data_IF_119645944715
#
_entry.id   IF_119645944715
#
_cell.length_a   1.000
_cell.length_b   1.000
_cell.length_c   1.000
_cell.angle_alpha   90.00
_cell.angle_beta   90.00
_cell.angle_gamma   90.00
#
_symmetry.space_group_name_H-M   'P 1'
#
loop_
_entity.id
_entity.type
_entity.pdbx_description
1 polymer ?
#
# COMPACT_ATOMS: atom_id res chain seq x y z
N UNK A 1 -47.26 7.94 -33.03
CA UNK A 1 -46.08 6.33 -33.09
C UNK A 1 -44.45 6.78 -33.14
N UNK A 2 -44.62 8.00 -33.35
CA UNK A 2 -42.74 8.12 -33.50
C UNK A 2 -41.77 8.27 -31.88
N UNK A 3 -42.47 8.18 -30.65
CA UNK A 3 -41.64 8.84 -29.73
C UNK A 3 -40.88 7.49 -29.04
N UNK A 4 -41.78 6.26 -29.33
CA UNK A 4 -41.45 4.58 -28.50
C UNK A 4 -39.52 4.24 -29.21
N UNK A 5 -39.35 4.83 -30.51
CA UNK A 5 -38.35 4.16 -31.25
C UNK A 5 -37.24 5.08 -30.88
N UNK A 6 -37.14 6.38 -30.32
CA UNK A 6 -35.98 7.34 -29.85
C UNK A 6 -35.50 6.87 -28.60
N UNK A 7 -36.71 6.80 -27.41
CA UNK A 7 -36.38 6.31 -26.10
C UNK A 7 -35.46 5.00 -25.98
N UNK A 8 -35.82 4.13 -27.17
CA UNK A 8 -35.35 2.75 -26.80
C UNK A 8 -33.62 2.40 -27.58
N UNK A 9 -33.20 3.80 -28.51
CA UNK A 9 -31.79 3.66 -28.99
C UNK A 9 -31.30 4.26 -28.00
N UNK A 10 -31.80 5.35 -27.15
CA UNK A 10 -31.13 5.69 -26.59
C UNK A 10 -30.55 5.88 -25.14
N UNK A 11 -31.42 4.70 -24.72
CA UNK A 11 -31.48 4.04 -23.37
C UNK A 11 -30.28 2.86 -23.60
N UNK A 12 -30.16 2.21 -25.11
CA UNK A 12 -29.04 1.12 -25.15
C UNK A 12 -28.17 1.53 -25.58
N UNK A 13 -27.73 2.75 -25.89
CA UNK A 13 -26.89 3.76 -26.03
C UNK A 13 -25.83 4.06 -24.65
N UNK A 14 -26.69 4.65 -23.88
CA UNK A 14 -26.39 4.67 -22.37
C UNK A 14 -26.04 3.96 -21.46
N UNK A 15 -26.76 2.42 -22.21
CA UNK A 15 -26.25 0.89 -20.85
C UNK A 15 -24.78 0.60 -21.67
N UNK A 16 -24.58 0.68 -23.39
CA UNK A 16 -23.27 0.02 -23.48
C UNK A 16 -22.10 0.87 -23.27
N UNK A 17 -22.04 1.82 -23.21
CA UNK A 17 -20.98 2.81 -22.84
C UNK A 17 -21.05 2.88 -21.05
N UNK A 18 -21.83 2.76 -20.18
CA UNK A 18 -21.49 2.93 -18.92
C UNK A 18 -20.80 1.17 -18.90
N UNK A 19 -21.24 -0.28 -19.41
CA UNK A 19 -20.53 -1.65 -19.25
C UNK A 19 -19.28 -1.43 -19.93
N UNK A 20 -19.17 -0.57 -20.82
CA UNK A 20 -17.29 -0.51 -21.40
C UNK A 20 -16.55 0.05 -20.79
N UNK A 21 -17.22 1.57 -20.29
CA UNK A 21 -16.58 2.10 -19.32
C UNK A 21 -16.20 1.22 -17.93
N UNK A 22 -16.71 0.36 -16.93
CA UNK A 22 -16.15 -0.39 -16.36
C UNK A 22 -15.76 -1.77 -16.95
N UNK A 23 -15.34 -1.85 -17.82
CA UNK A 23 -14.14 -2.81 -18.18
C UNK A 23 -13.10 -1.77 -18.35
N UNK A 24 -12.99 -0.80 -18.83
CA UNK A 24 -11.81 -0.41 -19.17
C UNK A 24 -10.77 0.10 -17.70
N UNK A 25 -12.04 0.54 -16.73
CA UNK A 25 -11.81 0.88 -15.34
C UNK A 25 -10.61 -0.69 -14.79
N UNK A 26 -11.63 -1.42 -14.90
CA UNK A 26 -11.07 -2.85 -14.40
C UNK A 26 -9.66 -3.31 -14.65
N UNK A 27 -9.66 -3.30 -16.23
CA UNK A 27 -8.35 -3.72 -16.79
C UNK A 27 -7.54 -2.73 -16.84
N UNK A 28 -7.74 -1.28 -16.95
CA UNK A 28 -6.58 -0.34 -16.21
C UNK A 28 -6.27 -0.38 -14.69
N UNK A 29 -6.88 -0.96 -14.03
CA UNK A 29 -6.78 -1.28 -12.82
C UNK A 29 -5.44 -2.41 -12.00
N UNK A 30 -6.36 -3.35 -13.47
CA UNK A 30 -5.51 -4.80 -13.29
C UNK A 30 -3.78 -4.47 -14.21
N UNK A 31 -4.21 -3.61 -15.29
CA UNK A 31 -2.84 -3.65 -15.95
C UNK A 31 -1.76 -2.60 -14.76
N UNK A 32 -2.43 -1.71 -14.23
CA UNK A 32 -1.42 -0.37 -13.33
C UNK A 32 -0.76 -1.50 -12.50
N UNK A 33 -1.88 -2.38 -11.83
CA UNK A 33 -1.15 -3.54 -10.60
C UNK A 33 -0.05 -4.34 -11.33
N UNK A 34 0.19 -5.23 -12.57
CA UNK A 34 1.33 -5.29 -13.04
C UNK A 34 2.23 -4.59 -12.97
N UNK A 35 2.10 -3.46 -13.80
CA UNK A 35 3.02 -2.43 -13.99
C UNK A 35 3.89 -2.02 -12.26
N UNK A 36 2.92 -1.87 -11.39
CA UNK A 36 4.01 -1.43 -9.98
C UNK A 36 4.32 -2.80 -9.42
N UNK A 37 3.92 -4.01 -9.96
CA UNK A 37 4.55 -5.53 -9.09
C UNK A 37 5.63 -5.50 -9.76
N UNK A 38 5.92 -5.49 -11.52
CA UNK A 38 7.42 -5.33 -11.70
C UNK A 38 8.34 -4.14 -11.57
N UNK A 39 8.02 -3.49 -10.84
CA UNK A 39 8.68 -2.31 -10.40
C UNK A 39 9.17 -2.14 -8.96
N UNK A 40 8.55 -3.63 -8.55
CA UNK A 40 8.93 -3.63 -6.99
C UNK A 40 10.45 -4.61 -7.20
N UNK A 41 10.54 -5.37 -7.40
CA UNK A 41 11.76 -6.16 -7.91
C UNK A 41 13.18 -5.33 -8.10
N UNK A 42 12.86 -4.65 -9.08
CA UNK A 42 13.58 -3.51 -9.53
C UNK A 42 14.17 -2.83 -8.20
N UNK A 43 12.99 -2.10 -7.24
CA UNK A 43 13.42 -1.27 -6.60
C UNK A 43 14.11 -1.71 -5.21
N UNK A 44 13.41 -3.10 -5.21
CA UNK A 44 14.62 -3.66 -4.04
C UNK A 44 16.20 -4.09 -4.90
N UNK A 45 15.95 -4.68 -6.17
CA UNK A 45 17.83 -4.86 -5.78
C UNK A 45 18.39 -3.51 -5.93
N UNK A 46 18.00 -2.16 -6.44
CA UNK A 46 18.61 -1.63 -6.73
C UNK A 46 18.75 -0.59 -4.85
N UNK A 47 17.55 -0.92 -3.81
CA UNK A 47 17.94 -0.56 -2.45
C UNK A 47 18.92 -1.60 -1.22
N UNK A 48 19.03 -3.03 -1.70
CA UNK A 48 19.42 -3.83 -1.18
C UNK A 48 21.59 -3.72 -1.63
N UNK A 49 21.65 -2.78 -2.84
CA UNK A 49 23.59 -3.04 -2.75
C UNK A 49 23.76 -1.72 -1.95
N UNK A 50 23.11 -1.15 -1.06
CA UNK A 50 23.38 -0.08 -0.62
C UNK A 50 23.75 -0.09 0.84
N UNK A 51 25.07 -0.08 1.70
CA UNK A 51 25.24 -0.65 3.30
C UNK A 51 23.61 0.10 3.87
N UNK A 52 23.51 -0.99 4.64
CA UNK A 52 22.56 -0.78 5.82
C UNK A 52 23.22 -0.19 6.86
N UNK A 53 21.88 0.75 8.14
CA UNK A 53 22.56 1.20 8.92
C UNK A 53 21.69 0.73 10.01
N UNK A 54 21.18 -0.37 9.97
CA UNK A 54 20.75 -0.99 11.00
C UNK A 54 19.44 -1.16 11.18
N UNK A 55 19.13 0.06 11.19
CA UNK A 55 17.38 0.86 11.54
C UNK A 55 16.84 1.01 9.99
N UNK A 56 15.43 0.67 9.93
CA UNK A 56 14.44 1.39 9.01
C UNK A 56 13.58 2.77 9.22
N UNK A 57 13.47 3.89 8.46
CA UNK A 57 12.78 4.84 8.90
C UNK A 57 11.22 4.73 8.52
N UNK A 58 10.69 5.84 8.71
CA UNK A 58 9.59 6.62 8.21
C UNK A 58 10.03 7.78 7.54
N UNK A 59 9.15 8.31 6.06
CA UNK A 59 9.53 9.35 5.44
C UNK A 59 10.53 10.59 5.75
N UNK A 60 9.53 10.80 7.14
CA UNK A 60 9.91 12.11 8.12
C UNK A 60 11.53 11.47 8.67
N UNK A 61 12.15 10.23 8.73
CA UNK A 61 13.08 9.61 8.86
C UNK A 61 12.87 9.29 10.49
N UNK A 62 11.89 10.01 10.81
CA UNK A 62 11.40 8.66 12.62
C UNK A 62 11.71 7.37 12.36
N UNK A 63 11.95 6.89 13.23
CA UNK A 63 12.94 5.20 13.73
C UNK A 63 11.49 4.90 13.57
N UNK A 64 11.37 3.42 12.25
CA UNK A 64 10.25 2.97 12.22
C UNK A 64 9.51 1.97 13.47
N UNK A 65 8.32 2.18 14.02
CA UNK A 65 8.16 0.73 14.86
C UNK A 65 7.74 -0.56 14.68
N UNK A 66 8.22 -0.37 13.07
CA UNK A 66 8.31 -2.01 12.57
C UNK A 66 9.78 -3.05 12.96
N UNK A 67 10.77 -1.55 13.44
CA UNK A 67 11.58 -2.13 14.36
C UNK A 67 11.71 -3.07 15.37
N UNK A 68 10.86 -3.29 16.12
CA UNK A 68 10.36 -4.01 17.46
C UNK A 68 9.36 -4.76 16.98
N UNK A 69 8.79 -5.04 15.58
CA UNK A 69 7.87 -6.04 15.59
C UNK A 69 8.69 -7.64 15.61
N UNK A 70 8.08 -8.58 15.83
CA UNK A 70 8.18 -10.04 15.90
C UNK A 70 8.67 -10.65 14.85
N UNK A 71 8.30 -10.12 13.85
CA UNK A 71 8.50 -10.57 12.27
C UNK A 71 9.65 -10.35 11.81
N UNK A 72 10.73 -10.02 12.37
CA UNK A 72 11.95 -9.44 11.87
C UNK A 72 12.96 -9.43 13.09
N UNK A 73 13.95 -10.96 13.60
CA UNK A 73 14.58 -11.68 14.50
C UNK A 73 15.84 -10.85 14.20
N UNK A 74 16.49 -10.69 12.96
CA UNK A 74 17.80 -10.11 12.83
C UNK A 74 17.89 -8.21 13.36
N UNK A 75 16.99 -7.69 13.26
CA UNK A 75 17.07 -6.25 13.55
C UNK A 75 17.14 -6.13 15.36
N UNK A 76 16.37 -7.10 15.83
CA UNK A 76 16.61 -6.63 17.18
C UNK A 76 17.49 -7.37 17.88
N UNK A 77 18.34 -7.95 17.41
CA UNK A 77 19.93 -7.90 17.96
C UNK A 77 21.12 -7.27 17.81
N UNK A 78 20.58 -5.90 16.68
CA UNK A 78 21.10 -4.58 16.67
C UNK A 78 21.26 -4.08 17.69
N UNK A 79 22.33 -3.81 18.83
CA UNK A 79 22.24 -3.02 19.85
C UNK A 79 22.03 -1.66 19.83
N UNK A 80 21.06 -0.92 18.83
CA UNK A 80 20.96 0.10 18.74
C UNK A 80 19.87 0.62 19.58
N UNK A 81 20.18 1.11 20.76
CA UNK A 81 19.32 1.64 21.65
C UNK A 81 18.42 3.02 21.11
N UNK A 82 17.62 2.67 20.22
CA UNK A 82 16.84 4.15 19.53
C UNK A 82 15.80 3.52 19.43
N UNK A 83 14.53 4.34 19.50
CA UNK A 83 13.09 4.02 19.94
C UNK A 83 12.60 5.01 19.01
N UNK A 84 11.53 4.77 18.47
CA UNK A 84 10.24 5.67 17.87
C UNK A 84 10.00 6.73 19.22
N UNK A 85 10.14 7.88 19.07
CA UNK A 85 9.80 8.97 17.97
C UNK A 85 11.15 9.70 18.10
N UNK A 86 12.40 8.91 18.30
CA UNK A 86 13.38 9.53 17.76
C UNK A 86 13.63 9.87 16.29
N UNK A 87 14.25 10.91 15.70
CA UNK A 87 14.35 11.47 14.28
C UNK A 87 15.71 11.18 13.64
N UNK A 88 16.16 10.65 12.77
CA UNK A 88 17.53 10.78 12.27
C UNK A 88 17.65 12.77 11.82
N UNK A 89 18.82 13.33 12.21
CA UNK A 89 19.29 14.88 11.57
C UNK A 89 20.21 14.66 10.55
N UNK A 90 21.51 13.69 10.88
CA UNK A 90 22.65 14.07 10.33
C UNK A 90 23.54 12.29 9.99
N UNK A 91 24.20 11.88 9.33
CA UNK A 91 25.18 11.17 9.10
C UNK A 91 26.26 11.63 9.34
N UNK A 92 27.30 11.36 9.69
CA UNK A 92 28.62 11.88 9.96
C UNK A 92 28.68 13.52 9.50
N UNK A 93 27.71 14.31 10.24
CA UNK A 93 27.57 15.43 10.36
C UNK A 93 26.81 16.16 8.66
N UNK A 94 26.79 15.05 7.66
CA UNK A 94 25.94 15.62 6.90
C UNK A 94 24.23 15.57 7.09
N UNK A 95 23.40 16.52 6.63
CA UNK A 95 22.16 17.00 7.16
C UNK A 95 21.40 15.73 6.08
N UNK A 96 20.42 14.93 6.82
CA UNK A 96 19.34 13.88 6.33
C UNK A 96 18.24 13.91 6.12
N UNK A 97 17.60 14.63 5.00
CA UNK A 97 16.39 14.96 5.52
C UNK A 97 15.17 14.40 4.55
N UNK A 98 15.32 13.45 3.93
CA UNK A 98 14.64 12.13 3.54
C UNK A 98 15.21 10.94 3.28
N UNK A 99 14.97 9.92 2.90
CA UNK A 99 15.07 8.70 2.62
C UNK A 99 16.04 8.63 1.49
N UNK A 100 16.03 9.59 0.30
CA UNK A 100 17.41 10.09 -0.77
C UNK A 100 18.20 10.17 -0.02
N UNK A 101 17.85 11.28 0.71
CA UNK A 101 19.59 11.60 1.05
C UNK A 101 20.39 10.81 1.69
N UNK A 102 19.34 9.70 2.59
CA UNK A 102 19.94 8.76 3.50
C UNK A 102 20.91 7.88 2.40
N UNK A 103 20.01 7.36 1.53
CA UNK A 103 21.23 6.32 0.21
C UNK A 103 22.10 7.43 -0.46
N UNK A 104 21.97 8.64 -0.82
CA UNK A 104 22.98 9.64 -1.32
C UNK A 104 24.25 9.44 -0.52
N UNK A 105 24.27 9.73 1.10
CA UNK A 105 24.99 9.41 1.99
C UNK A 105 25.55 7.98 1.98
N UNK A 106 24.96 7.13 1.92
CA UNK A 106 25.18 5.07 2.18
C UNK A 106 26.08 4.82 1.03
N UNK A 107 25.79 5.70 -0.41
CA UNK A 107 26.31 5.30 -1.48
C UNK A 107 28.26 5.65 -1.48
N UNK A 108 28.74 6.07 -0.61
CA UNK A 108 29.96 6.43 -1.04
C UNK A 108 30.61 5.56 0.31
N UNK A 109 29.70 4.73 1.38
CA UNK A 109 30.23 3.76 2.20
C UNK A 109 30.32 1.77 2.09
N UNK A 110 31.20 1.65 2.57
CA UNK A 110 31.02 0.03 2.60
C UNK A 110 30.67 -0.77 3.96
N UNK A 111 29.73 -1.76 3.86
CA UNK A 111 29.82 -2.91 4.68
C UNK A 111 31.10 -2.90 5.64
N UNK A 112 30.85 -2.90 6.87
CA UNK A 112 31.65 -2.67 8.15
C UNK A 112 32.27 -1.53 8.15
N UNK A 113 31.96 0.12 7.60
CA UNK A 113 32.27 1.40 7.65
C UNK A 113 31.33 1.60 8.99
N UNK A 114 31.80 2.78 9.72
CA UNK A 114 31.62 3.16 11.07
C UNK A 114 30.83 4.77 10.99
N UNK A 115 29.57 4.95 11.13
CA UNK A 115 29.26 5.73 10.63
C UNK A 115 28.26 6.77 11.88
N UNK A 116 29.03 7.68 12.19
CA UNK A 116 28.18 8.39 13.26
C UNK A 116 26.46 9.36 13.03
N UNK A 117 25.76 8.86 13.50
CA UNK A 117 24.74 9.05 13.88
C UNK A 117 23.50 10.27 14.27
N UNK A 118 23.53 10.99 14.28
CA UNK A 118 22.87 12.32 15.23
C UNK A 118 21.26 12.25 15.22
N UNK A 119 20.42 11.92 16.33
CA UNK A 119 19.39 11.59 16.19
C UNK A 119 18.76 12.94 17.14
N UNK A 120 17.35 13.51 16.68
CA UNK A 120 16.66 14.29 17.79
C UNK A 120 15.52 13.72 18.47
N UNK A 121 14.86 13.49 19.95
CA UNK A 121 13.91 13.20 19.95
C UNK A 121 12.83 13.84 19.80
N UNK A 122 11.48 13.71 19.32
CA UNK A 122 10.47 14.40 18.43
C UNK A 122 9.59 15.56 19.19
N UNK A 123 10.17 15.43 21.11
CA UNK A 123 9.57 16.29 21.48
C UNK A 123 10.20 17.12 22.96
N UNK A 124 11.79 16.89 22.64
CA UNK A 124 13.17 17.02 22.88
C UNK A 124 13.83 17.81 22.35
N UNK A 125 14.87 18.99 22.64
CA UNK A 125 15.62 19.10 21.57
C UNK A 125 17.20 18.06 22.07
N UNK A 126 16.84 17.07 22.94
CA UNK A 126 17.65 16.47 23.43
C UNK A 126 18.33 15.84 22.02
N UNK A 127 20.12 15.85 21.99
CA UNK A 127 20.72 15.20 20.70
C UNK A 127 21.30 13.98 21.46
N UNK A 128 21.23 13.01 20.64
CA UNK A 128 21.39 11.15 20.82
C UNK A 128 22.31 11.14 19.28
N UNK A 129 23.80 11.05 19.43
CA UNK A 129 24.96 10.48 19.03
C UNK A 129 25.05 8.90 19.09
N UNK A 130 25.15 8.35 18.09
CA UNK A 130 25.14 6.87 17.75
C UNK A 130 26.37 6.43 16.74
N UNK A 131 27.65 5.41 17.36
CA UNK A 131 28.16 5.39 16.00
C UNK A 131 27.51 3.58 15.89
N UNK A 132 27.02 3.51 14.43
CA UNK A 132 26.63 2.60 13.90
C UNK A 132 27.48 1.85 13.46
N UNK A 133 27.79 0.50 13.06
CA UNK A 133 28.65 -0.19 11.97
C UNK A 133 27.47 -0.63 10.98
N UNK A 134 28.07 -0.22 10.00
CA UNK A 134 27.36 -1.08 8.65
C UNK A 134 27.02 -2.19 8.22
N UNK A 135 26.03 -2.57 8.03
CA UNK A 135 25.93 -3.96 7.72
C UNK A 135 25.24 -4.23 6.01
N UNK A 136 25.33 -5.52 5.26
CA UNK A 136 24.57 -5.53 4.56
C UNK A 136 23.07 -6.36 5.09
N UNK A 137 21.95 -5.76 4.14
CA UNK A 137 20.91 -6.01 4.58
C UNK A 137 20.54 -7.59 4.38
N UNK A 138 20.21 -7.87 5.97
CA UNK A 138 19.86 -9.32 6.20
C UNK A 138 18.76 -10.00 5.11
N UNK A 139 19.34 -11.23 4.67
CA UNK A 139 18.60 -12.25 4.04
C UNK A 139 16.96 -12.51 4.37
N UNK A 140 17.12 -13.06 5.33
CA UNK A 140 15.68 -13.43 6.15
C UNK A 140 14.85 -12.11 6.37
N UNK A 141 15.38 -10.99 6.75
CA UNK A 141 14.77 -9.69 7.15
C UNK A 141 14.15 -9.30 5.21
N UNK A 142 14.88 -9.62 4.23
CA UNK A 142 14.64 -9.51 3.04
C UNK A 142 13.30 -10.36 2.37
N UNK A 143 13.74 -11.86 3.07
CA UNK A 143 12.55 -12.21 2.24
C UNK A 143 11.38 -12.23 3.37
N UNK A 144 11.52 -12.04 4.72
CA UNK A 144 10.18 -11.78 5.22
C UNK A 144 9.28 -9.87 5.01
N UNK A 145 10.21 -9.15 4.53
CA UNK A 145 9.74 -8.00 4.57
C UNK A 145 9.55 -7.61 3.22
N UNK A 146 10.05 -8.32 2.11
CA UNK A 146 9.54 -8.42 0.60
C UNK A 146 9.12 -10.28 -0.23
N UNK A 147 9.22 -10.98 0.29
CA UNK A 147 9.81 -11.84 -0.33
C UNK A 147 8.64 -12.49 -0.14
N UNK A 148 7.80 -12.71 0.96
CA UNK A 148 6.60 -13.32 1.45
C UNK A 148 5.73 -12.60 1.05
N UNK A 149 5.73 -11.64 1.55
CA UNK A 149 4.22 -10.26 0.83
C UNK A 149 4.31 -10.21 -0.70
N UNK A 150 5.26 -10.47 -1.48
CA UNK A 150 5.50 -10.21 -2.82
C UNK A 150 4.78 -11.15 -3.36
N UNK A 151 5.32 -12.51 -3.00
CA UNK A 151 4.84 -14.11 -3.53
C UNK A 151 2.95 -13.96 -3.38
N UNK A 152 2.84 -13.47 -2.19
CA UNK A 152 1.47 -13.35 -2.11
C UNK A 152 0.38 -12.76 -3.28
N UNK A 153 1.37 -11.39 -3.34
CA UNK A 153 0.49 -10.23 -4.04
C UNK A 153 0.58 -11.14 -5.75
N UNK A 154 1.66 -11.62 -5.84
CA UNK A 154 1.57 -12.26 -7.50
C UNK A 154 0.66 -13.20 -7.40
N UNK A 155 0.62 -13.76 -6.34
CA UNK A 155 -0.92 -15.17 -6.48
C UNK A 155 -2.03 -14.33 -6.67
N UNK A 156 -2.42 -13.67 -5.86
CA UNK A 156 -3.29 -12.55 -6.00
C UNK A 156 -3.75 -11.72 -7.36
N UNK A 157 -2.21 -11.45 -7.67
CA UNK A 157 -2.67 -10.47 -9.36
C UNK A 157 -2.63 -11.70 -10.68
N UNK A 158 -2.12 -13.48 -10.11
CA UNK A 158 -2.53 -14.42 -11.49
C UNK A 158 -3.91 -15.15 -11.53
N UNK A 159 -4.43 -14.20 -9.70
CA UNK A 159 -6.12 -14.65 -9.97
C UNK A 159 -6.69 -13.89 -10.31
N UNK A 160 -6.89 -12.20 -10.42
CA UNK A 160 -7.14 -11.26 -11.06
C UNK A 160 -6.99 -11.39 -12.76
N UNK A 161 -6.15 -11.91 -12.96
CA UNK A 161 -5.51 -11.74 -14.63
C UNK A 161 -6.59 -13.11 -14.97
N UNK A 162 -6.07 -14.37 -14.64
CA UNK A 162 -6.84 -15.36 -15.24
C UNK A 162 -8.47 -15.38 -14.95
N UNK A 163 -8.95 -14.98 -14.02
CA UNK A 163 -10.55 -14.54 -13.93
C UNK A 163 -11.17 -14.09 -14.51
N UNK A 164 -9.86 -12.68 -15.40
CA UNK A 164 -10.80 -11.83 -16.02
C UNK A 164 -10.70 -12.81 -17.48
N UNK A 165 -9.36 -13.69 -17.74
CA UNK A 165 -9.28 -14.38 -19.43
C UNK A 165 -10.17 -15.19 -19.45
N UNK A 166 -10.54 -16.19 -18.15
CA UNK A 166 -11.16 -17.42 -18.96
C UNK A 166 -12.62 -17.61 -18.26
N UNK A 167 -13.60 -16.31 -17.30
CA UNK A 167 -14.93 -16.23 -17.33
C UNK A 167 -15.27 -14.78 -17.63
N UNK A 168 -14.20 -13.62 -18.18
CA UNK A 168 -15.31 -13.26 -19.15
C UNK A 168 -15.14 -11.79 -18.05
N UNK A 169 -15.86 -10.56 -18.74
CA UNK A 169 -15.81 -9.51 -18.12
C UNK A 169 -17.34 -9.08 -17.64
N UNK A 170 -17.38 -10.56 -16.51
CA UNK A 170 -19.05 -10.26 -15.57
C UNK A 170 -18.82 -9.26 -14.02
N UNK A 171 -19.59 -8.54 -14.18
CA UNK A 171 -19.69 -7.88 -12.96
C UNK A 171 -19.09 -8.56 -11.12
N UNK A 172 -19.23 -9.90 -11.03
CA UNK A 172 -18.80 -10.65 -10.29
C UNK A 172 -17.22 -10.75 -10.26
N UNK A 173 -16.86 -10.71 -11.45
CA UNK A 173 -15.66 -11.01 -11.89
C UNK A 173 -14.69 -9.96 -11.97
N UNK A 174 -14.97 -8.93 -12.19
CA UNK A 174 -14.49 -7.48 -12.35
C UNK A 174 -14.49 -7.24 -10.79
N UNK A 175 -15.44 -7.36 -9.49
CA UNK A 175 -15.25 -6.73 -8.86
C UNK A 175 -14.26 -7.73 -7.50
N UNK A 176 -14.28 -8.98 -8.02
CA UNK A 176 -12.90 -9.81 -7.83
C UNK A 176 -11.52 -9.61 -7.91
N UNK A 177 -11.70 -9.20 -9.28
CA UNK A 177 -10.67 -8.75 -9.36
C UNK A 177 -9.60 -7.33 -9.59
N UNK A 178 -11.11 -6.99 -9.18
CA UNK A 178 -11.00 -5.45 -8.81
C UNK A 178 -9.59 -5.41 -7.24
N UNK A 179 -10.34 -6.52 -6.52
CA UNK A 179 -10.06 -6.79 -5.23
C UNK A 179 -8.24 -7.48 -5.17
N UNK A 180 -8.69 -8.22 -5.58
CA UNK A 180 -7.04 -9.33 -6.13
C UNK A 180 -5.90 -8.11 -6.72
N UNK A 181 -6.72 -7.01 -7.70
CA UNK A 181 -5.35 -6.31 -8.01
C UNK A 181 -4.93 -5.23 -7.07
N UNK A 182 -5.46 -4.79 -6.34
CA UNK A 182 -5.63 -3.78 -5.06
C UNK A 182 -4.75 -4.49 -3.92
N UNK A 183 -5.45 -5.43 -3.57
CA UNK A 183 -4.63 -6.52 -3.14
C UNK A 183 -2.84 -6.61 -3.41
N UNK A 184 -2.95 -7.35 -4.74
CA UNK A 184 -1.38 -7.19 -5.18
C UNK A 184 -0.27 -5.88 -4.81
N UNK A 185 -1.20 -4.67 -5.31
CA UNK A 185 -0.67 -3.57 -4.90
C UNK A 185 -0.19 -3.12 -3.26
N UNK A 186 -1.14 -3.27 -2.52
CA UNK A 186 -0.90 -3.23 -1.35
C UNK A 186 1.15 -4.16 -0.89
N UNK A 187 0.53 -5.37 -0.95
CA UNK A 187 1.62 -6.32 -0.70
C UNK A 187 3.12 -5.83 -1.62
N UNK A 188 2.67 -5.63 -3.09
CA UNK A 188 4.09 -5.40 -3.62
C UNK A 188 4.71 -4.33 -3.21
N UNK A 189 4.27 -3.46 -2.90
CA UNK A 189 4.79 -2.04 -2.28
C UNK A 189 5.17 -1.93 -0.75
N UNK A 190 4.72 -2.59 0.00
CA UNK A 190 5.01 -3.09 1.21
C UNK A 190 6.97 -2.49 1.55
N UNK A 191 7.45 -3.33 0.95
CA UNK A 191 9.05 -2.81 0.91
C UNK A 191 9.24 -1.44 0.17
N UNK A 192 9.02 -0.74 -0.63
CA UNK A 192 8.74 0.47 -0.94
C UNK A 192 9.01 1.62 -0.02
N UNK A 193 7.28 1.26 0.89
CA UNK A 193 7.18 1.85 2.27
C UNK A 193 7.74 2.52 3.40
N UNK A 194 8.42 1.19 3.42
CA UNK A 194 9.83 1.44 4.29
C UNK A 194 11.47 1.50 3.81
N UNK A 195 11.01 1.87 2.23
CA UNK A 195 12.21 2.25 1.91
C UNK A 195 12.46 3.50 1.46
N UNK A 196 12.78 3.71 -0.17
CA UNK A 196 12.99 4.79 -0.89
C UNK A 196 11.39 5.77 -0.49
N UNK A 197 10.29 5.07 -0.67
CA UNK A 197 8.95 5.91 0.13
C UNK A 197 8.17 6.01 -1.51
N UNK A 198 8.97 5.59 -3.10
CA UNK A 198 7.99 6.30 -3.98
C UNK A 198 6.77 6.14 -3.89
N UNK A 199 6.20 4.87 -3.92
CA UNK A 199 4.94 4.33 -3.92
C UNK A 199 4.01 4.42 -2.38
N UNK A 200 4.38 5.14 -1.81
CA UNK A 200 3.65 5.39 -0.27
C UNK A 200 2.32 5.54 -0.39
N UNK A 201 2.03 6.55 -1.62
CA UNK A 201 0.77 7.48 -1.57
C UNK A 201 0.19 6.32 -2.30
N UNK A 202 0.67 5.53 -3.48
CA UNK A 202 -0.28 4.52 -3.95
C UNK A 202 -0.11 3.25 -2.85
N UNK A 203 -0.08 3.09 -2.00
CA UNK A 203 -0.15 1.90 -0.55
C UNK A 203 -1.10 2.41 0.01
N UNK A 204 -1.07 4.26 0.44
CA UNK A 204 -1.95 4.35 1.27
C UNK A 204 -3.97 4.62 0.35
N UNK A 205 -3.40 4.82 -0.69
CA UNK A 205 -4.83 4.67 -1.55
C UNK A 205 -5.25 3.61 -1.60
N UNK A 206 -4.55 2.76 -1.89
CA UNK A 206 -4.86 1.31 -2.10
C UNK A 206 -5.93 0.57 -0.82
N UNK A 207 -5.49 0.97 -0.09
CA UNK A 207 -5.76 0.11 1.19
C UNK A 207 -7.21 0.50 1.58
N UNK A 208 -7.89 1.36 1.96
CA UNK A 208 -9.28 1.90 1.79
C UNK A 208 -10.20 0.91 0.60
N UNK A 209 -9.68 0.64 -0.41
CA UNK A 209 -10.18 0.53 -1.92
C UNK A 209 -10.31 -0.87 -1.60
N UNK A 210 -9.14 -1.76 -1.21
CA UNK A 210 -9.39 -2.99 -0.81
C UNK A 210 -10.41 -3.45 0.03
N UNK A 211 -11.01 -2.27 0.99
CA UNK A 211 -12.42 -3.02 2.02
C UNK A 211 -13.09 -2.70 1.08
N UNK A 212 -13.32 -1.42 0.14
CA UNK A 212 -14.34 -1.33 -0.48
C UNK A 212 -14.83 -2.16 -1.52
N UNK A 213 -13.65 -2.77 -1.83
CA UNK A 213 -13.93 -3.62 -2.90
C UNK A 213 -14.22 -5.42 -2.43
N UNK A 214 -14.34 -4.82 -1.57
CA UNK A 214 -14.41 -6.91 -0.66
C UNK A 214 -15.86 -6.73 -0.57
N UNK A 215 -16.31 -5.20 0.27
CA UNK A 215 -17.61 -4.52 0.55
C UNK A 215 -18.62 -4.71 -0.53
N UNK A 216 -18.36 -4.17 -1.67
CA UNK A 216 -18.88 -4.53 -3.12
C UNK A 216 -19.05 -5.68 -3.40
N UNK A 217 -17.89 -7.19 -3.19
CA UNK A 217 -18.30 -8.30 -3.40
C UNK A 217 -18.96 -9.31 -2.59
N UNK A 218 -19.33 -8.81 -1.35
CA UNK A 218 -20.39 -9.26 -0.42
C UNK A 218 -21.87 -8.75 -0.70
N UNK A 219 -21.79 -7.62 -1.44
CA UNK A 219 -23.12 -7.49 -1.74
C UNK A 219 -23.35 -7.63 -3.42
N UNK A 220 -22.67 -8.29 -4.11
CA UNK A 220 -22.62 -9.27 -5.41
C UNK A 220 -23.06 -10.87 -5.64
N UNK A 221 -22.45 -11.19 -4.57
CA UNK A 221 -22.51 -13.03 -4.38
C UNK A 221 -22.31 -13.34 -2.96
N UNK A 222 -23.01 -14.18 -2.72
CA UNK A 222 -23.12 -15.27 -3.85
C UNK A 222 -24.77 -14.81 -4.34
N UNK A 223 -25.56 -14.30 -4.01
CA UNK A 223 -27.09 -13.57 -4.81
C UNK A 223 -27.06 -12.06 -4.54
N UNK A 224 -27.15 -11.38 -5.41
CA UNK A 224 -27.74 -10.03 -5.43
C UNK A 224 -28.69 -9.47 -4.32
N UNK A 225 -28.98 -8.92 -3.80
CA UNK A 225 -29.91 -8.62 -2.84
C UNK A 225 -30.98 -7.97 -3.77
N UNK A 226 -32.12 -7.75 -2.78
CA UNK A 226 -33.41 -7.02 -3.78
C UNK A 226 -33.15 -5.56 -4.03
N UNK A 227 -32.80 -5.38 -2.87
CA UNK A 227 -32.58 -3.27 -2.97
C UNK A 227 -31.36 -2.95 -3.99
N UNK A 228 -30.43 -3.91 -3.94
CA UNK A 228 -29.16 -3.24 -5.05
C UNK A 228 -29.79 -3.76 -6.35
N UNK A 229 -30.45 -5.03 -6.76
CA UNK A 229 -31.09 -4.94 -7.85
C UNK A 229 -32.26 -3.71 -8.60
N UNK A 230 -32.40 -2.89 -7.40
CA UNK A 230 -33.62 -1.72 -7.34
C UNK A 230 -33.04 -0.61 -7.55
N UNK A 231 -31.69 -0.48 -7.20
CA UNK A 231 -30.69 0.63 -7.28
C UNK A 231 -29.24 0.07 -7.33
N UNK A 232 -28.62 0.04 -8.71
CA UNK A 232 -27.41 -0.46 -8.68
C UNK A 232 -26.66 0.57 -7.78
N UNK A 233 -26.73 1.79 -7.92
CA UNK A 233 -26.01 3.20 -7.22
C UNK A 233 -25.39 2.71 -5.53
N UNK A 234 -26.36 2.07 -5.23
CA UNK A 234 -26.19 1.21 -3.28
C UNK A 234 -24.90 0.83 -3.67
N UNK A 235 -24.09 -0.44 -4.68
CA UNK A 235 -23.04 -0.75 -4.80
C UNK A 235 -21.58 -0.08 -4.92
N UNK A 236 -21.83 1.25 -5.14
CA UNK A 236 -20.73 2.20 -5.14
C UNK A 236 -20.75 3.26 -3.74
N UNK A 237 -21.97 2.79 -3.21
CA UNK A 237 -21.30 3.23 -1.60
C UNK A 237 -19.68 3.38 -1.05
N UNK A 238 -19.50 1.48 -0.89
CA UNK A 238 -18.27 1.50 0.02
C UNK A 238 -16.86 2.66 -0.81
N UNK A 239 -17.37 2.69 -2.47
CA UNK A 239 -16.08 3.30 -2.67
C UNK A 239 -16.41 4.65 -2.42
N UNK A 240 -17.06 5.10 -2.43
CA UNK A 240 -18.02 6.68 -1.89
C UNK A 240 -16.83 6.74 -0.69
N UNK A 241 -16.84 5.81 0.23
CA UNK A 241 -16.19 6.59 1.50
C UNK A 241 -14.78 5.82 1.33
N UNK A 242 -14.52 4.86 0.36
CA UNK A 242 -12.50 4.92 0.56
C UNK A 242 -12.38 5.98 -0.16
N UNK A 243 -12.98 6.60 -1.21
CA UNK A 243 -12.46 7.68 -1.94
C UNK A 243 -12.07 8.91 -0.69
N UNK A 244 -12.85 9.19 0.24
CA UNK A 244 -13.14 10.57 1.29
C UNK A 244 -12.14 10.09 2.66
N UNK A 245 -11.98 8.70 2.87
CA UNK A 245 -10.81 7.69 3.52
C UNK A 245 -9.44 8.08 3.00
N UNK A 246 -9.33 8.02 1.77
CA UNK A 246 -8.06 7.97 0.93
C UNK A 246 -7.61 9.30 1.00
N UNK A 247 -8.58 9.97 0.72
CA UNK A 247 -8.10 11.83 0.89
C UNK A 247 -7.74 12.65 1.99
N UNK A 248 -8.28 12.01 3.42
CA UNK A 248 -8.14 11.97 4.70
C UNK A 248 -6.55 11.46 4.95
N UNK A 249 -6.09 9.97 4.38
CA UNK A 249 -5.04 9.41 4.96
C UNK A 249 -3.73 9.97 4.25
N UNK A 250 -4.31 10.82 2.50
CA UNK A 250 -3.01 11.27 2.04
C UNK A 250 -3.05 12.54 2.58
N UNK A 251 -3.55 13.43 3.56
CA UNK A 251 -4.12 14.36 4.06
C UNK A 251 -3.35 14.48 5.78
N UNK A 252 -3.62 13.55 5.86
CA UNK A 252 -2.84 13.44 7.17
C UNK A 252 -1.27 12.93 7.34
N UNK A 253 -0.95 12.39 5.97
CA UNK A 253 0.46 11.76 6.00
C UNK A 253 1.08 13.05 5.34
N UNK A 254 0.71 13.82 4.76
CA UNK A 254 1.25 14.89 4.13
C UNK A 254 1.51 16.22 5.41
N UNK A 255 0.80 16.12 6.50
CA UNK A 255 0.49 17.00 7.49
C UNK A 255 1.80 15.81 8.85
N UNK A 256 1.48 15.28 8.83
CA UNK A 256 2.58 14.10 9.95
C UNK A 256 3.74 14.19 9.27
N UNK A 257 3.79 13.69 8.11
CA UNK A 257 5.04 12.93 7.61
C UNK A 257 5.20 11.20 7.66
N UNK A 258 4.26 11.05 8.74
CA UNK A 258 4.38 9.32 8.94
C UNK A 258 2.94 8.67 8.12
N UNK A 259 3.50 7.38 7.73
CA UNK A 259 2.74 6.84 7.03
C UNK A 259 1.75 5.55 7.85
N UNK A 260 2.64 5.19 9.30
CA UNK A 260 2.15 4.10 10.00
C UNK A 260 1.56 4.59 11.70
N UNK A 261 0.94 5.85 11.63
CA UNK A 261 -0.06 6.05 12.17
C UNK A 261 -1.15 5.92 11.66
N UNK A 262 -1.64 5.69 10.42
CA UNK A 262 -2.97 5.71 9.97
C UNK A 262 -3.69 4.04 10.17
N UNK A 263 -2.78 2.71 10.52
CA UNK A 263 -3.16 1.39 10.33
C UNK A 263 -4.58 1.37 11.63
N UNK A 264 -4.74 2.38 12.78
CA UNK A 264 -5.34 2.33 13.50
C UNK A 264 -7.32 2.84 12.85
N UNK A 265 -7.22 3.21 11.95
CA UNK A 265 -8.49 3.24 11.24
C UNK A 265 -8.66 2.66 10.02
N UNK A 266 -7.37 2.30 9.31
CA UNK A 266 -7.95 1.53 8.26
C UNK A 266 -8.26 0.29 8.86
N UNK A 267 -7.70 -0.33 9.79
CA UNK A 267 -8.44 -1.95 10.43
C UNK A 267 -9.86 -1.70 10.62
N UNK A 268 -10.74 -0.58 11.42
CA UNK A 268 -12.09 0.06 11.25
C UNK A 268 -13.02 -0.43 10.34
N UNK A 269 -12.62 -0.36 8.77
CA UNK A 269 -13.27 -0.59 7.75
C UNK A 269 -12.70 -2.31 7.30
N UNK A 270 -12.12 -2.75 7.50
CA UNK A 270 -12.11 -4.12 7.35
C UNK A 270 -12.82 -5.31 8.39
N UNK A 271 -12.97 -4.39 9.50
CA UNK A 271 -14.09 -5.36 10.56
C UNK A 271 -15.53 -4.62 10.78
N UNK A 272 -15.56 -3.45 10.04
CA UNK A 272 -16.98 -2.41 10.61
C UNK A 272 -18.46 -3.12 9.43
N UNK A 273 -17.64 -3.86 7.99
CA UNK A 273 -18.80 -3.68 6.98
C UNK A 273 -19.37 -5.41 6.66
N UNK A 274 -18.55 -6.29 7.33
CA UNK A 274 -19.10 -7.69 7.37
C UNK A 274 -20.08 -7.95 8.24
N UNK A 275 -19.96 -7.26 9.49
CA UNK A 275 -21.07 -7.85 10.95
C UNK A 275 -21.88 -6.82 10.88
N UNK A 276 -21.92 -5.75 10.06
CA UNK A 276 -23.64 -4.64 9.73
C UNK A 276 -24.52 -5.52 8.84
N UNK A 277 -24.12 -6.81 8.08
CA UNK A 277 -24.53 -7.23 7.11
C UNK A 277 -25.24 -8.39 7.18
N UNK A 278 -24.25 -9.43 8.35
CA UNK A 278 -24.60 -10.95 8.66
C UNK A 278 -25.56 -10.56 9.66
N UNK A 279 -26.15 -9.28 10.32
CA UNK A 279 -27.43 -8.66 10.95
C UNK A 279 -28.83 -8.76 10.71
N UNK A 280 -29.00 -8.87 9.44
CA UNK A 280 -30.17 -8.73 8.54
C UNK A 280 -30.05 -9.97 7.81
#
# INVERSE_FOLDING_TARGET
MSNVSQETHVGLSNSIWSDRLKNIIAISIVSLSVGINLTAPILVGQWIQYPFVGVLFEKNLVVSPVYYSLLFPYYRNINIDIAPPNQLQTINNVPVLSSHDLIDVLKYNSVNDKVHLTFTHADSEDIIDITATLTSFPFIDLFMLFGVPYFIGLFYLGCAVSTIHWYGVKETTKVFALFCALFAILTGTIFDLLTYHYLSYIWIVTLPFIGASLAHLSLVFPVKPREIKRNTLLQYIPYTFALLLSIASVWETYTTGSFLTFPNYGILLLFFLPSLFLSA
#
